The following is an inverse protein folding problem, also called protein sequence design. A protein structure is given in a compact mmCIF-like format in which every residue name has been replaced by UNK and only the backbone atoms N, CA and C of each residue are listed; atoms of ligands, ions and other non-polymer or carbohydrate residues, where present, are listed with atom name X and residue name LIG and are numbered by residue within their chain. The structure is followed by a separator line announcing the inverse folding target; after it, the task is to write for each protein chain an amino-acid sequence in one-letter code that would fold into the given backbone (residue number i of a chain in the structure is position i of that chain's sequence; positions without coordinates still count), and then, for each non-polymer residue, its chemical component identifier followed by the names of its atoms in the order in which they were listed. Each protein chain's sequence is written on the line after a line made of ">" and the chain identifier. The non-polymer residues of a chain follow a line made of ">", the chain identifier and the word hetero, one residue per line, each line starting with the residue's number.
data_IF_945239558420
#
_entry.id   IF_945239558420
#
_cell.length_a   1.000
_cell.length_b   1.000
_cell.length_c   1.000
_cell.angle_alpha   90.00
_cell.angle_beta   90.00
_cell.angle_gamma   90.00
#
_symmetry.space_group_name_H-M   'P 1'
#
loop_
_entity.id
_entity.type
_entity.pdbx_description
1 polymer ?
#
# COMPACT_ATOMS: atom_id res chain seq x y z
N UNK A 1 84.31 23.41 17.40
CA UNK A 1 84.31 23.46 15.73
C UNK A 1 83.45 22.30 15.26
N UNK A 2 82.62 22.17 15.20
CA UNK A 2 81.81 20.56 14.53
C UNK A 2 80.04 21.42 13.97
N UNK A 3 80.11 21.77 12.87
CA UNK A 3 78.75 21.74 11.88
C UNK A 3 78.17 20.72 11.74
N UNK A 4 76.65 21.12 12.10
CA UNK A 4 75.34 20.12 12.25
C UNK A 4 74.22 20.87 11.60
N UNK A 5 74.06 21.16 10.03
CA UNK A 5 73.01 21.71 9.41
C UNK A 5 72.36 20.46 9.44
N UNK A 6 70.88 20.99 10.78
CA UNK A 6 69.76 20.03 9.96
C UNK A 6 68.81 21.06 8.97
N UNK A 7 68.72 20.12 7.98
CA UNK A 7 67.44 20.36 6.92
C UNK A 7 66.05 20.71 7.59
N UNK A 8 65.43 21.85 7.15
CA UNK A 8 63.83 22.04 7.63
C UNK A 8 63.85 21.29 6.17
N UNK A 9 62.66 20.17 6.49
CA UNK A 9 61.90 19.32 5.64
C UNK A 9 60.35 20.11 6.04
N UNK A 10 59.90 20.63 5.45
CA UNK A 10 58.32 21.33 5.02
C UNK A 10 57.52 20.52 5.12
N UNK A 11 56.33 20.42 6.21
CA UNK A 11 55.62 19.23 6.34
C UNK A 11 54.27 19.51 4.91
N UNK A 12 54.33 18.72 3.76
CA UNK A 12 53.31 18.53 2.82
C UNK A 12 52.10 18.26 3.45
N UNK A 13 51.37 19.15 2.90
CA UNK A 13 49.90 19.62 3.06
C UNK A 13 49.15 18.20 2.90
N UNK A 14 48.76 17.72 3.91
CA UNK A 14 47.96 15.95 3.73
C UNK A 14 46.84 16.66 2.82
N UNK A 15 46.49 15.56 2.08
CA UNK A 15 45.30 15.76 0.95
C UNK A 15 44.46 15.63 2.08
N UNK A 16 43.19 16.79 2.13
CA UNK A 16 42.12 16.50 2.67
C UNK A 16 41.22 15.45 1.65
N UNK A 17 40.88 14.39 2.26
CA UNK A 17 39.80 13.52 2.60
C UNK A 17 38.86 13.95 2.21
N UNK A 18 38.02 14.29 1.46
CA UNK A 18 36.97 14.92 1.52
C UNK A 18 35.51 14.12 1.78
N UNK A 19 35.52 14.00 3.09
CA UNK A 19 34.33 12.57 3.20
C UNK A 19 33.14 13.70 2.55
N UNK A 20 32.75 13.57 1.38
CA UNK A 20 31.07 13.33 1.17
C UNK A 20 30.22 13.01 2.20
N UNK A 21 29.56 14.18 2.81
CA UNK A 21 28.43 13.63 3.97
C UNK A 21 27.55 13.65 3.09
N UNK A 22 26.91 12.43 2.07
CA UNK A 22 25.54 11.96 1.86
C UNK A 22 24.46 12.37 2.59
N UNK A 23 23.39 13.52 2.04
CA UNK A 23 22.46 13.74 2.91
C UNK A 23 21.45 13.04 3.05
N UNK A 24 21.17 12.59 4.65
CA UNK A 24 20.25 12.19 4.81
C UNK A 24 19.14 12.42 4.33
N UNK A 25 18.41 11.67 3.59
CA UNK A 25 17.10 11.41 2.60
C UNK A 25 15.94 11.54 4.11
N UNK A 26 15.37 12.62 4.09
CA UNK A 26 13.71 12.61 4.96
C UNK A 26 12.79 11.47 4.51
N UNK A 27 11.89 11.28 5.16
CA UNK A 27 10.59 10.47 4.77
C UNK A 27 10.31 10.72 3.63
N UNK A 28 9.80 12.05 3.28
CA UNK A 28 8.95 12.75 1.49
C UNK A 28 9.85 12.84 0.88
N UNK A 29 11.14 13.07 1.26
CA UNK A 29 12.58 12.35 0.15
C UNK A 29 12.25 11.34 -0.58
N UNK A 30 11.78 10.21 0.47
CA UNK A 30 11.95 8.72 0.14
C UNK A 30 10.43 8.35 -0.82
N UNK A 31 9.29 9.44 0.25
CA UNK A 31 7.86 9.15 0.09
C UNK A 31 7.55 9.78 -2.46
N UNK A 32 8.42 10.81 -1.71
CA UNK A 32 8.56 11.69 -3.62
C UNK A 32 9.35 10.66 -4.35
N UNK A 33 10.57 10.11 -4.02
CA UNK A 33 10.52 9.50 -4.78
C UNK A 33 10.12 8.19 -5.28
N UNK A 34 9.45 7.61 -4.56
CA UNK A 34 8.53 6.24 -4.81
C UNK A 34 7.18 6.63 -6.13
N UNK A 35 6.67 7.90 -5.70
CA UNK A 35 5.88 8.73 -6.57
C UNK A 35 6.79 8.99 -8.08
N UNK A 36 7.99 9.37 -8.02
CA UNK A 36 8.34 9.95 -9.36
C UNK A 36 8.29 7.87 -10.26
N UNK A 37 9.11 7.68 -9.20
CA UNK A 37 9.35 5.91 -9.71
C UNK A 37 8.14 5.55 -10.47
N UNK A 38 6.87 5.63 -9.48
CA UNK A 38 5.67 4.77 -10.18
C UNK A 38 5.30 6.23 -11.15
N UNK A 39 5.42 6.84 -11.76
CA UNK A 39 5.30 7.93 -12.88
C UNK A 39 4.62 9.08 -12.24
N UNK A 40 4.02 9.38 -10.82
CA UNK A 40 3.11 10.32 -10.71
C UNK A 40 3.89 11.40 -10.40
N UNK A 41 3.13 12.77 -10.98
CA UNK A 41 3.37 14.34 -10.69
C UNK A 41 3.07 14.46 -9.78
N UNK A 42 4.19 15.22 -8.70
CA UNK A 42 4.08 15.36 -7.35
C UNK A 42 4.79 16.86 -7.38
N UNK A 43 3.81 17.94 -6.41
CA UNK A 43 4.65 18.98 -6.10
C UNK A 43 4.61 19.12 -4.24
N UNK A 44 5.81 19.86 -4.00
CA UNK A 44 5.69 19.94 -2.06
C UNK A 44 5.57 21.48 -1.99
N UNK A 45 4.56 21.60 -1.24
CA UNK A 45 4.22 23.02 -0.90
C UNK A 45 3.65 22.71 0.46
N UNK A 46 4.57 24.03 1.45
CA UNK A 46 4.05 23.98 2.86
C UNK A 46 4.50 22.59 3.42
N UNK A 47 4.99 21.41 3.11
CA UNK A 47 4.88 19.91 3.89
C UNK A 47 3.85 19.00 3.57
N UNK A 48 3.19 19.51 2.14
CA UNK A 48 2.31 19.08 1.84
C UNK A 48 2.86 18.04 0.56
N UNK A 49 2.57 17.35 0.32
CA UNK A 49 2.50 16.48 -1.21
C UNK A 49 1.76 16.43 -2.19
N UNK A 50 1.15 17.62 -2.75
CA UNK A 50 0.18 17.43 -3.78
C UNK A 50 0.35 16.70 -5.01
N UNK A 51 -0.67 15.95 -5.11
CA UNK A 51 -0.66 15.25 -6.52
C UNK A 51 -1.64 15.75 -7.62
N UNK A 52 -1.85 15.35 -8.76
CA UNK A 52 -2.63 15.69 -9.76
C UNK A 52 -4.08 15.50 -9.56
N UNK A 53 -5.23 15.82 -9.72
CA UNK A 53 -6.67 15.45 -9.77
C UNK A 53 -6.89 15.81 -7.98
N UNK A 54 -6.30 16.81 -7.47
CA UNK A 54 -6.62 17.60 -6.06
C UNK A 54 -6.33 16.59 -4.66
N UNK A 55 -5.16 15.52 -5.20
CA UNK A 55 -4.83 14.60 -4.16
C UNK A 55 -3.55 15.54 -3.53
N UNK A 56 -4.34 15.36 -1.88
CA UNK A 56 -2.79 15.86 -0.90
C UNK A 56 -2.21 14.43 -0.60
N UNK A 57 -1.20 14.66 -0.49
CA UNK A 57 -0.44 13.51 0.57
C UNK A 57 0.24 14.05 1.24
N UNK A 58 0.82 13.22 2.62
CA UNK A 58 1.70 13.41 3.61
C UNK A 58 2.21 12.05 4.31
N UNK A 59 2.89 12.32 4.50
CA UNK A 59 3.63 10.59 5.51
C UNK A 59 4.70 11.45 6.48
N UNK A 60 3.76 10.04 7.54
CA UNK A 60 5.23 9.93 8.58
C UNK A 60 5.61 8.77 8.87
N UNK A 61 7.02 8.72 9.28
CA UNK A 61 7.93 7.63 9.90
C UNK A 61 7.20 7.04 10.94
N UNK A 62 7.35 5.70 11.26
CA UNK A 62 6.98 5.43 12.87
C UNK A 62 7.90 4.85 13.44
N UNK A 63 8.33 3.70 13.17
CA UNK A 63 9.53 2.90 13.88
C UNK A 63 10.34 2.33 12.32
N UNK A 64 11.55 1.52 13.08
CA UNK A 64 11.93 0.60 12.49
C UNK A 64 12.67 -0.44 13.33
N UNK A 65 12.68 -1.36 12.64
CA UNK A 65 12.73 -2.50 13.52
C UNK A 65 13.91 -4.10 12.54
N UNK A 66 15.17 -4.42 13.26
CA UNK A 66 15.91 -5.67 12.36
C UNK A 66 15.24 -6.91 12.70
N UNK A 67 15.03 -7.24 10.96
CA UNK A 67 13.97 -8.40 11.43
C UNK A 67 15.44 -9.75 10.58
N UNK A 68 16.75 -10.07 11.29
CA UNK A 68 17.77 -10.71 10.92
C UNK A 68 18.71 -10.21 10.99
N UNK A 69 19.65 -10.55 10.66
CA UNK A 69 21.16 -10.11 10.13
C UNK A 69 21.27 -9.19 9.13
N UNK A 70 20.32 -9.27 7.72
CA UNK A 70 20.51 -8.20 6.83
C UNK A 70 19.45 -7.68 6.12
N UNK A 71 18.09 -6.79 7.39
CA UNK A 71 16.75 -7.08 6.62
C UNK A 71 16.64 -5.79 7.96
N UNK A 72 15.41 -5.13 7.07
CA UNK A 72 15.22 -3.96 8.36
C UNK A 72 13.65 -4.21 8.03
N UNK A 73 12.43 -4.24 8.86
CA UNK A 73 11.38 -3.92 8.51
C UNK A 73 11.30 -2.05 9.04
N UNK A 74 10.38 -1.32 8.23
CA UNK A 74 9.74 -0.10 8.34
C UNK A 74 8.55 -0.50 9.05
N UNK A 75 8.15 0.64 9.63
CA UNK A 75 6.46 1.38 9.57
C UNK A 75 6.14 2.70 9.27
N UNK A 76 5.56 3.01 8.42
CA UNK A 76 4.91 4.51 8.27
C UNK A 76 3.40 4.41 7.91
N UNK A 77 2.89 5.93 7.73
CA UNK A 77 1.48 6.28 8.09
C UNK A 77 1.45 7.00 6.70
N UNK A 78 0.55 6.93 5.60
CA UNK A 78 0.55 7.75 4.60
C UNK A 78 -1.34 8.06 4.98
N UNK A 79 -1.23 9.36 4.76
CA UNK A 79 -2.74 10.13 4.97
C UNK A 79 -2.79 10.73 3.40
N UNK A 80 -3.86 10.34 3.02
CA UNK A 80 -4.56 10.98 1.59
C UNK A 80 -5.38 11.53 1.64
N UNK A 81 -5.79 13.07 1.24
CA UNK A 81 -7.01 13.80 0.78
C UNK A 81 -7.70 14.12 -0.51
N UNK A 82 -8.66 14.37 -0.46
CA UNK A 82 -9.04 14.67 -1.53
C UNK A 82 -10.23 15.86 -1.39
N UNK A 83 -10.52 16.77 -1.44
CA UNK A 83 -10.88 18.29 -1.18
C UNK A 83 -12.81 18.32 -1.27
N UNK A 84 -13.02 17.10 -2.64
CA UNK A 84 -14.76 16.57 -2.52
C UNK A 84 -15.13 15.59 -2.59
N UNK A 85 -14.08 14.53 -2.05
CA UNK A 85 -14.81 13.39 -1.91
C UNK A 85 -14.31 12.74 -0.56
N UNK A 86 -13.06 12.94 0.06
CA UNK A 86 -12.75 12.64 1.40
C UNK A 86 -12.10 13.79 2.14
N UNK A 87 -12.60 14.91 2.45
CA UNK A 87 -11.93 15.63 3.15
C UNK A 87 -11.26 15.53 4.18
N UNK A 88 -11.92 14.51 4.89
CA UNK A 88 -11.23 14.27 6.13
C UNK A 88 -9.73 13.21 6.19
N UNK A 89 -9.35 13.08 5.32
CA UNK A 89 -8.48 12.33 4.43
C UNK A 89 -8.51 10.42 4.81
N UNK A 90 -7.91 9.69 4.22
CA UNK A 90 -7.96 8.24 4.34
C UNK A 90 -6.38 7.79 4.36
N UNK A 91 -6.24 7.57 5.16
CA UNK A 91 -4.53 7.23 6.04
C UNK A 91 -4.81 5.29 5.84
N UNK A 92 -3.10 5.01 6.00
CA UNK A 92 -3.20 3.65 5.52
C UNK A 92 -1.57 3.47 6.16
N UNK A 93 -1.44 2.09 7.45
CA UNK A 93 0.03 2.46 7.72
C UNK A 93 0.33 0.86 6.52
N UNK A 94 1.87 1.38 6.34
CA UNK A 94 3.10 1.00 5.41
C UNK A 94 3.84 -0.20 6.13
N UNK A 95 3.59 -1.14 6.00
CA UNK A 95 4.72 -1.82 7.08
C UNK A 95 5.45 -2.58 5.65
N UNK A 96 6.98 -2.38 5.32
CA UNK A 96 7.70 -3.07 4.51
C UNK A 96 9.23 -3.85 4.87
N UNK A 97 9.84 -4.65 4.04
CA UNK A 97 11.22 -4.54 4.93
C UNK A 97 12.23 -4.47 3.34
N UNK A 98 13.34 -4.14 3.78
CA UNK A 98 14.56 -3.58 2.60
C UNK A 98 15.84 -4.47 3.33
N UNK A 99 16.79 -4.07 2.69
CA UNK A 99 17.96 -4.26 3.38
C UNK A 99 18.68 -3.09 4.10
N UNK A 100 18.44 -1.97 3.90
CA UNK A 100 18.33 -0.80 4.66
C UNK A 100 16.61 -0.61 5.01
N UNK A 101 17.09 0.85 5.82
CA UNK A 101 15.53 1.53 6.32
C UNK A 101 15.48 2.52 5.09
N UNK A 102 15.62 2.64 4.48
CA UNK A 102 15.31 3.38 2.85
C UNK A 102 15.01 2.83 2.10
N UNK A 103 15.42 1.70 1.54
CA UNK A 103 14.51 0.78 0.63
C UNK A 103 13.58 -0.12 1.20
N UNK A 104 13.13 0.24 2.75
CA UNK A 104 12.24 -0.77 3.38
C UNK A 104 11.16 0.12 3.35
N UNK A 105 11.20 1.31 3.36
CA UNK A 105 10.41 2.33 3.24
C UNK A 105 10.26 3.18 1.84
N UNK A 106 11.11 2.89 0.62
CA UNK A 106 10.76 3.33 -0.23
C UNK A 106 9.90 1.29 -1.26
N UNK A 107 10.45 0.55 -0.53
CA UNK A 107 9.31 -0.60 -1.10
C UNK A 107 7.64 -0.59 -0.52
N UNK A 108 7.74 0.16 0.63
CA UNK A 108 6.51 0.09 0.62
C UNK A 108 5.51 1.32 0.33
N UNK A 109 6.16 2.66 -0.46
CA UNK A 109 5.86 3.91 -0.55
C UNK A 109 5.13 3.43 -2.06
N UNK A 110 6.43 3.11 -2.94
CA UNK A 110 5.99 2.08 -4.03
C UNK A 110 5.01 1.43 -3.73
N UNK A 111 4.44 0.26 -3.18
CA UNK A 111 3.68 -0.77 -3.09
C UNK A 111 1.96 0.10 -2.68
N UNK A 112 2.15 1.22 -2.05
CA UNK A 112 1.27 2.22 -1.75
C UNK A 112 0.77 2.62 -2.74
N UNK A 113 2.00 3.11 -3.76
CA UNK A 113 1.55 4.16 -4.98
C UNK A 113 0.95 3.06 -6.31
N UNK A 114 1.31 2.02 -6.39
CA UNK A 114 0.85 0.60 -6.97
C UNK A 114 -0.49 0.31 -6.76
N UNK A 115 -0.87 0.03 -5.80
CA UNK A 115 -1.95 -0.40 -5.25
C UNK A 115 -3.37 0.94 -4.73
N UNK A 116 -2.72 1.46 -3.35
CA UNK A 116 -3.79 2.75 -3.06
C UNK A 116 -4.41 3.34 -3.83
N UNK A 117 -2.95 4.14 -3.95
CA UNK A 117 -3.05 5.57 -4.79
C UNK A 117 -3.56 5.42 -6.42
N UNK A 118 -3.26 4.32 -7.17
CA UNK A 118 -3.77 4.18 -8.12
C UNK A 118 -5.58 3.91 -7.98
N UNK A 119 -6.18 3.10 -6.97
CA UNK A 119 -7.20 2.49 -6.89
C UNK A 119 -8.20 4.07 -6.46
N UNK A 120 -7.25 5.00 -5.65
CA UNK A 120 -8.15 6.34 -5.52
C UNK A 120 -8.18 6.76 -6.72
N UNK A 121 -7.49 6.96 -7.19
CA UNK A 121 -7.11 8.13 -8.79
C UNK A 121 -8.29 7.53 -9.66
N UNK A 122 -8.65 6.41 -9.76
CA UNK A 122 -9.83 5.63 -10.42
C UNK A 122 -11.21 6.12 -9.91
N UNK A 123 -11.10 5.88 -8.59
CA UNK A 123 -12.64 6.20 -8.18
C UNK A 123 -13.00 7.44 -7.76
N UNK A 124 -11.90 8.32 -7.99
CA UNK A 124 -12.16 9.81 -8.11
C UNK A 124 -12.84 10.39 -9.74
N UNK A 125 -11.98 9.54 -10.51
CA UNK A 125 -12.36 10.03 -12.12
C UNK A 125 -13.28 9.15 -12.68
N UNK A 126 -13.57 10.20 -14.12
CA UNK A 126 -14.87 9.61 -14.67
C UNK A 126 -14.79 8.49 -15.69
N UNK A 127 -13.80 8.03 -15.35
CA UNK A 127 -13.18 6.66 -16.28
C UNK A 127 -12.22 5.36 -15.34
N UNK A 128 -12.15 4.13 -15.55
CA UNK A 128 -11.11 3.89 -14.59
C UNK A 128 -10.42 3.07 -15.43
N UNK A 129 -8.71 3.33 -15.25
CA UNK A 129 -7.99 2.91 -16.65
C UNK A 129 -7.16 1.36 -15.46
N UNK A 130 -7.42 1.65 -14.39
CA UNK A 130 -6.65 -0.05 -13.67
C UNK A 130 -7.41 -0.92 -13.17
N UNK A 131 -8.64 0.13 -12.54
CA UNK A 131 -9.44 -0.78 -11.33
C UNK A 131 -10.32 -1.73 -12.29
N UNK A 132 -10.72 -2.98 -11.63
CA UNK A 132 -12.28 -3.43 -11.82
C UNK A 132 -13.37 -2.66 -11.24
N UNK A 133 -14.59 -2.52 -11.82
CA UNK A 133 -15.23 -1.74 -11.69
C UNK A 133 -16.56 -2.08 -11.57
N UNK A 134 -17.61 -2.44 -10.23
CA UNK A 134 -18.49 -2.97 -10.12
C UNK A 134 -19.96 -1.51 -10.06
N UNK A 135 -20.33 -1.77 -10.59
CA UNK A 135 -21.72 -1.23 -10.24
C UNK A 135 -23.16 -2.13 -9.65
N UNK A 136 -23.61 -1.58 -8.05
CA UNK A 136 -24.52 -2.16 -7.46
C UNK A 136 -25.45 -1.13 -7.23
N UNK A 137 -26.99 -1.51 -6.45
CA UNK A 137 -27.66 -1.06 -6.34
C UNK A 137 -28.18 -1.61 -4.89
N UNK A 138 -28.22 -0.49 -3.81
CA UNK A 138 -28.94 -0.84 -2.84
C UNK A 138 -30.24 -0.52 -1.85
N UNK A 139 -30.76 -1.14 -1.80
CA UNK A 139 -32.53 -0.53 -0.98
C UNK A 139 -32.20 0.40 0.13
N UNK A 140 -32.46 1.35 -0.44
CA UNK A 140 -32.63 2.88 0.78
C UNK A 140 -33.56 2.51 2.09
N UNK A 141 -32.63 2.27 2.89
CA UNK A 141 -33.24 1.67 4.18
C UNK A 141 -34.32 2.61 4.49
N UNK A 142 -34.50 3.65 4.77
CA UNK A 142 -35.42 5.45 4.86
C UNK A 142 -35.97 5.65 3.57
N UNK A 143 -37.00 5.38 2.87
CA UNK A 143 -37.74 6.01 1.47
C UNK A 143 -37.07 6.66 0.58
N UNK A 144 -35.71 7.00 0.30
CA UNK A 144 -34.66 7.64 -0.50
C UNK A 144 -34.75 6.58 -1.44
N UNK A 145 -34.55 7.34 -2.78
CA UNK A 145 -34.10 6.30 -4.26
C UNK A 145 -33.53 5.45 -4.11
N UNK A 146 -33.06 4.30 -4.47
CA UNK A 146 -32.39 3.33 -4.52
C UNK A 146 -30.47 3.87 -4.49
N UNK A 147 -30.01 3.80 -4.08
CA UNK A 147 -28.30 3.97 -3.39
C UNK A 147 -27.84 3.08 -4.49
N UNK A 148 -27.12 3.73 -5.96
CA UNK A 148 -26.12 3.15 -6.51
C UNK A 148 -24.54 3.82 -5.90
N UNK A 149 -24.20 2.35 -6.05
CA UNK A 149 -22.47 2.42 -5.42
C UNK A 149 -22.07 1.86 -7.15
N UNK A 150 -20.92 2.39 -6.84
CA UNK A 150 -19.49 1.92 -7.89
C UNK A 150 -18.29 1.50 -6.69
N UNK A 151 -18.06 0.18 -7.15
CA UNK A 151 -16.93 -0.27 -6.30
C UNK A 151 -16.04 -0.64 -6.89
N UNK A 152 -14.57 0.13 -6.99
CA UNK A 152 -13.60 -0.21 -7.97
C UNK A 152 -12.23 -0.45 -6.89
N UNK A 153 -12.19 -1.83 -7.70
CA UNK A 153 -11.16 -3.21 -7.02
C UNK A 153 -9.78 -2.88 -7.47
N UNK A 154 -8.54 -2.43 -7.58
CA UNK A 154 -7.47 -2.40 -7.32
C UNK A 154 -7.00 -2.97 -7.66
N UNK A 155 -5.30 -2.70 -8.41
CA UNK A 155 -4.67 -3.67 -8.56
C UNK A 155 -4.02 -4.42 -7.33
N UNK A 156 -3.89 -5.89 -7.28
CA UNK A 156 -3.60 -6.13 -6.27
C UNK A 156 -1.75 -7.16 -6.32
N UNK A 157 -1.32 -7.61 -5.04
CA UNK A 157 -0.64 -8.07 -4.78
C UNK A 157 -0.84 -9.81 -4.39
N UNK A 158 -0.12 -10.74 -4.87
CA UNK A 158 -0.39 -11.70 -4.94
C UNK A 158 0.91 -12.79 -4.79
N UNK A 159 1.12 -13.42 -3.92
CA UNK A 159 2.65 -14.41 -3.89
C UNK A 159 2.05 -15.51 -3.10
N UNK A 160 2.47 -16.49 -4.02
CA UNK A 160 2.36 -18.34 -3.67
C UNK A 160 3.88 -18.69 -3.65
N UNK A 161 4.13 -19.57 -2.36
CA UNK A 161 5.29 -20.05 -2.60
C UNK A 161 5.38 -21.13 -3.84
N UNK A 162 4.23 -22.10 -3.99
CA UNK A 162 3.97 -23.12 -4.69
C UNK A 162 3.06 -22.57 -6.11
N UNK A 163 3.49 -22.79 -7.16
CA UNK A 163 2.41 -22.93 -8.13
C UNK A 163 2.05 -24.03 -8.52
N UNK A 164 0.44 -24.03 -8.94
CA UNK A 164 -0.25 -25.41 -9.58
C UNK A 164 0.57 -25.39 -10.63
N UNK A 165 0.76 -26.76 -10.94
CA UNK A 165 0.51 -27.36 -11.84
C UNK A 165 -0.29 -28.00 -12.11
N UNK A 166 -0.94 -27.39 -13.22
CA UNK A 166 -2.82 -27.88 -13.96
C UNK A 166 -2.63 -29.60 -13.93
N UNK A 167 -3.01 -29.53 -12.61
CA UNK A 167 -3.79 -31.50 -12.51
C UNK A 167 -5.03 -31.96 -13.13
N UNK A 168 -5.09 -32.38 -14.46
CA UNK A 168 -6.26 -33.00 -15.26
C UNK A 168 -6.59 -33.22 -14.02
N UNK A 169 -8.06 -33.20 -14.15
CA UNK A 169 -9.10 -33.50 -13.34
C UNK A 169 -10.13 -32.62 -12.20
N UNK A 170 -9.64 -31.47 -12.61
CA UNK A 170 -11.11 -30.55 -11.55
C UNK A 170 -11.88 -30.35 -12.77
N UNK A 171 -13.19 -31.35 -12.33
CA UNK A 171 -14.20 -30.67 -12.84
C UNK A 171 -15.07 -29.93 -11.79
N UNK A 172 -14.91 -28.78 -12.57
CA UNK A 172 -14.81 -27.38 -11.64
C UNK A 172 -14.22 -26.62 -11.62
N UNK A 173 -14.92 -24.71 -11.46
CA UNK A 173 -13.64 -23.99 -12.00
C UNK A 173 -12.69 -23.62 -10.99
N UNK A 174 -11.86 -24.63 -11.04
CA UNK A 174 -10.28 -24.18 -10.28
C UNK A 174 -9.37 -23.07 -11.19
N UNK A 175 -10.19 -21.83 -10.80
CA UNK A 175 -9.26 -21.10 -11.56
C UNK A 175 -8.74 -20.40 -10.70
N UNK A 176 -7.10 -20.69 -11.23
CA UNK A 176 -5.80 -19.57 -10.31
C UNK A 176 -6.71 -18.49 -9.93
N UNK A 177 -6.15 -17.27 -8.82
CA UNK A 177 -6.54 -16.60 -8.64
C UNK A 177 -7.67 -15.52 -8.92
N UNK A 178 -8.77 -15.10 -8.52
CA UNK A 178 -9.30 -13.68 -9.02
C UNK A 178 -9.37 -12.75 -8.48
N UNK A 179 -8.82 -11.79 -9.15
CA UNK A 179 -8.40 -10.49 -8.32
C UNK A 179 -9.93 -9.57 -7.62
N UNK A 180 -10.82 -10.35 -8.26
CA UNK A 180 -12.75 -9.73 -7.29
C UNK A 180 -12.79 -10.57 -6.49
N UNK A 181 -12.23 -11.60 -6.34
CA UNK A 181 -12.53 -12.55 -5.60
C UNK A 181 -12.55 -12.40 -3.37
N UNK A 182 -10.98 -11.55 -3.32
CA UNK A 182 -10.86 -10.67 -2.31
C UNK A 182 -11.66 -10.18 -1.53
N UNK A 183 -12.85 -9.04 -2.64
CA UNK A 183 -13.63 -8.02 -1.87
C UNK A 183 -15.15 -9.31 -2.10
N UNK A 184 -15.34 -9.49 -3.09
CA UNK A 184 -16.68 -10.27 -3.49
C UNK A 184 -16.87 -11.72 -2.47
N UNK A 185 -16.13 -12.13 -2.21
CA UNK A 185 -16.59 -12.90 -1.32
C UNK A 185 -16.00 -12.82 0.52
N UNK A 186 -16.30 -11.76 0.26
CA UNK A 186 -15.95 -10.85 2.18
C UNK A 186 -17.44 -9.74 1.87
N UNK A 187 -17.72 -9.91 0.77
CA UNK A 187 -18.99 -8.67 0.62
C UNK A 187 -20.14 -8.36 1.68
N UNK A 188 -20.46 -9.31 2.41
CA UNK A 188 -21.30 -9.33 3.14
C UNK A 188 -21.11 -8.56 4.62
N UNK A 189 -19.81 -8.66 4.50
CA UNK A 189 -19.14 -7.62 5.79
C UNK A 189 -19.17 -6.00 5.55
N UNK A 190 -19.35 -5.79 4.11
CA UNK A 190 -18.62 -4.11 3.81
C UNK A 190 -20.58 -3.48 3.56
N UNK A 191 -21.68 -4.48 4.25
CA UNK A 191 -23.04 -4.17 4.20
C UNK A 191 -23.34 -2.62 4.68
N UNK A 192 -22.88 -2.33 5.47
CA UNK A 192 -23.19 -1.29 6.29
C UNK A 192 -22.64 0.44 5.10
N UNK A 193 -21.27 -0.04 4.85
CA UNK A 193 -20.25 0.86 3.87
C UNK A 193 -21.21 0.83 2.68
N UNK A 194 -21.82 0.15 2.14
CA UNK A 194 -22.50 -0.08 0.83
C UNK A 194 -24.06 0.36 1.02
N UNK A 195 -24.46 0.69 2.10
CA UNK A 195 -25.69 1.16 2.51
C UNK A 195 -25.32 2.99 2.92
N UNK A 196 -24.01 2.96 2.57
CA UNK A 196 -23.79 4.66 3.44
C UNK A 196 -23.24 5.61 2.10
N UNK A 197 -23.70 7.03 2.02
CA UNK A 197 -23.23 7.77 1.18
C UNK A 197 -21.96 8.11 0.85
N UNK A 198 -20.92 7.76 1.67
CA UNK A 198 -19.60 8.40 2.24
C UNK A 198 -18.52 7.62 0.79
N UNK A 199 -17.75 8.15 0.43
CA UNK A 199 -16.39 7.34 -0.09
C UNK A 199 -16.12 6.50 1.16
N UNK A 200 -15.60 5.30 1.31
CA UNK A 200 -14.97 4.34 1.55
C UNK A 200 -13.41 3.62 0.83
N UNK A 201 -12.53 4.02 1.60
CA UNK A 201 -11.44 2.99 0.89
C UNK A 201 -11.33 1.85 2.30
N UNK A 202 -11.15 0.68 1.54
CA UNK A 202 -10.87 -0.46 1.77
C UNK A 202 -9.70 -1.33 1.93
N UNK A 203 -9.19 -1.22 2.92
CA UNK A 203 -7.77 -2.49 2.91
C UNK A 203 -7.78 -4.11 3.10
N UNK A 204 -7.50 -5.09 2.11
CA UNK A 204 -7.93 -6.25 2.28
C UNK A 204 -6.54 -6.88 2.37
N UNK A 205 -6.19 -7.67 3.32
CA UNK A 205 -5.38 -8.61 3.26
C UNK A 205 -5.44 -9.59 3.84
N UNK A 206 -4.93 -11.20 3.69
CA UNK A 206 -5.24 -11.89 3.87
C UNK A 206 -3.96 -12.92 3.01
N UNK A 207 -3.31 -14.02 4.27
CA UNK A 207 -2.47 -14.84 4.01
C UNK A 207 -2.72 -15.97 4.62
N UNK A 208 -2.21 -17.25 3.97
CA UNK A 208 -2.27 -18.17 4.26
C UNK A 208 -0.82 -19.20 4.71
N UNK A 209 -0.12 -19.34 5.88
CA UNK A 209 0.92 -20.03 6.13
C UNK A 209 0.41 -22.03 5.83
N UNK A 210 1.72 -22.36 5.33
CA UNK A 210 2.27 -23.99 5.40
C UNK A 210 1.71 -24.77 6.21
N UNK A 211 1.31 -24.24 7.90
CA UNK A 211 1.07 -25.30 8.37
C UNK A 211 -0.38 -24.58 8.48
N UNK A 212 -1.37 -24.16 7.45
CA UNK A 212 -2.76 -23.91 7.77
C UNK A 212 -2.86 -22.50 8.18
N UNK A 213 -2.16 -22.01 8.93
CA UNK A 213 -2.59 -21.16 9.79
C UNK A 213 -3.17 -19.83 9.09
N UNK A 214 -4.29 -19.21 9.21
CA UNK A 214 -5.03 -18.13 8.57
C UNK A 214 -4.88 -16.31 9.52
N UNK A 215 -3.93 -16.17 8.77
CA UNK A 215 -3.86 -14.21 9.55
C UNK A 215 -4.51 -13.15 8.46
N UNK A 216 -5.31 -12.41 8.61
CA UNK A 216 -6.04 -11.22 7.97
C UNK A 216 -6.08 -10.06 8.48
N UNK A 217 -5.86 -8.56 7.72
CA UNK A 217 -6.03 -7.31 8.18
C UNK A 217 -6.76 -6.36 7.33
N UNK A 218 -8.16 -6.23 7.51
CA UNK A 218 -9.09 -5.33 7.31
C UNK A 218 -8.79 -4.03 8.10
N UNK A 219 -8.93 -2.94 6.85
CA UNK A 219 -9.36 -1.49 7.38
C UNK A 219 -10.26 -1.10 6.42
N UNK A 220 -11.09 0.09 7.06
CA UNK A 220 -11.93 1.14 6.61
C UNK A 220 -11.54 2.14 6.77
N UNK A 221 -11.47 3.33 5.85
CA UNK A 221 -10.82 4.41 5.83
C UNK A 221 -9.24 4.84 6.80
N UNK A 222 -8.57 3.23 7.11
CA UNK A 222 -7.57 2.97 7.88
C UNK A 222 -7.57 2.78 9.35
N UNK A 223 -8.82 2.74 10.10
CA UNK A 223 -9.46 2.44 10.88
C UNK A 223 -9.40 0.63 10.92
N UNK A 224 -9.30 -0.37 11.90
CA UNK A 224 -9.35 -1.17 11.91
C UNK A 224 -10.42 -1.95 11.81
N UNK A 225 -11.65 -2.76 10.99
CA UNK A 225 -12.17 -3.39 10.91
C UNK A 225 -12.46 -4.93 11.09
N UNK A 226 -12.54 -5.16 12.42
CA UNK A 226 -12.94 -6.68 12.74
C UNK A 226 -13.56 -7.87 11.61
N UNK A 227 -14.60 -7.23 11.50
CA UNK A 227 -15.88 -7.94 10.92
C UNK A 227 -15.45 -8.25 9.22
N UNK A 228 -14.65 -7.19 8.40
CA UNK A 228 -13.63 -7.74 7.82
C UNK A 228 -12.57 -8.55 7.78
N UNK A 229 -12.04 -8.71 8.74
CA UNK A 229 -10.95 -9.84 9.45
C UNK A 229 -11.71 -11.37 9.08
N UNK A 230 -12.82 -11.10 10.13
CA UNK A 230 -13.41 -12.42 10.01
C UNK A 230 -13.95 -13.00 8.81
N UNK A 231 -14.39 -12.41 7.66
CA UNK A 231 -14.52 -12.79 6.64
C UNK A 231 -13.69 -13.01 5.74
N UNK A 232 -12.48 -12.67 5.50
CA UNK A 232 -11.30 -12.35 4.61
C UNK A 232 -10.85 -14.06 5.21
N UNK A 233 -10.27 -14.17 6.62
CA UNK A 233 -9.95 -15.44 7.19
C UNK A 233 -10.98 -16.43 6.55
N UNK A 234 -12.52 -16.56 7.07
CA UNK A 234 -13.41 -17.66 6.44
C UNK A 234 -12.88 -17.45 4.72
N UNK A 235 -12.47 -16.75 3.82
CA UNK A 235 -12.41 -17.05 2.46
C UNK A 235 -11.22 -17.47 2.47
N UNK A 236 -10.34 -17.00 3.07
CA UNK A 236 -8.48 -17.64 2.84
C UNK A 236 -8.47 -19.04 3.07
N UNK A 237 -9.27 -19.26 4.29
CA UNK A 237 -8.77 -21.01 4.50
C UNK A 237 -9.66 -22.31 3.37
N UNK A 238 -10.09 -21.38 2.63
CA UNK A 238 -10.53 -22.00 0.96
C UNK A 238 -9.55 -22.19 0.14
N UNK A 239 -8.61 -21.42 0.35
CA UNK A 239 -7.32 -21.12 -0.82
C UNK A 239 -6.87 -22.85 -0.41
N UNK A 240 -6.00 -23.28 -1.86
CA UNK A 240 -5.24 -24.59 -1.71
C UNK A 240 -4.54 -24.54 -0.73
N UNK A 241 -3.47 -25.44 -0.36
CA UNK A 241 -2.52 -25.43 0.41
C UNK A 241 -1.22 -25.93 -0.51
N UNK A 242 -0.70 -24.29 -0.66
CA UNK A 242 0.50 -23.95 -1.49
C UNK A 242 2.17 -23.28 -1.07
N UNK A 243 2.21 -23.98 0.37
CA UNK A 243 3.22 -23.24 1.47
C UNK A 243 2.20 -21.68 1.33
N UNK A 244 2.98 -20.57 1.70
CA UNK A 244 3.17 -19.30 2.09
C UNK A 244 2.08 -19.23 1.21
N UNK A 245 0.77 -18.64 0.71
CA UNK A 245 0.09 -17.78 0.26
C UNK A 245 -0.41 -16.35 0.76
N UNK A 246 -0.34 -15.55 0.21
CA UNK A 246 -0.74 -13.89 0.70
C UNK A 246 -1.26 -13.03 -0.59
N UNK A 247 -2.08 -12.22 -0.07
CA UNK A 247 -3.52 -11.65 -1.29
C UNK A 247 -3.36 -10.19 -0.60
N UNK A 248 -3.24 -9.13 -1.30
CA UNK A 248 -3.49 -7.94 -0.90
C UNK A 248 -3.87 -6.85 -2.04
N UNK A 249 -4.95 -6.36 -1.12
CA UNK A 249 -5.57 -5.33 -2.51
C UNK A 249 -6.36 -4.01 -1.76
N UNK A 250 -6.77 -3.05 -2.38
CA UNK A 250 -7.23 -2.46 -1.57
C UNK A 250 -8.43 -1.90 -2.66
N UNK A 251 -9.74 -1.23 -2.22
CA UNK A 251 -10.85 -1.15 -2.59
C UNK A 251 -11.59 0.34 -2.45
N UNK A 252 -12.04 1.13 -3.59
CA UNK A 252 -12.55 2.22 -3.17
C UNK A 252 -14.42 2.34 -3.57
N UNK A 253 -14.89 2.85 -2.80
CA UNK A 253 -16.82 2.84 -2.71
C UNK A 253 -16.98 4.24 -2.33
N UNK A 254 -17.96 4.62 -3.77
CA UNK A 254 -18.29 5.64 -3.72
C UNK A 254 -19.95 5.50 -4.65
N UNK A 255 -20.67 6.32 -4.04
CA UNK A 255 -22.04 6.86 -4.93
C UNK A 255 -21.87 7.18 -6.10
N UNK A 256 -22.60 6.77 -6.75
CA UNK A 256 -23.17 7.34 -8.24
C UNK A 256 -24.20 8.24 -8.01
N UNK A 257 -24.03 9.70 -8.19
CA UNK A 257 -24.81 10.60 -7.65
C UNK A 257 -25.48 10.69 -9.59
#
# INVERSE_FOLDING_TARGET
>A
MFNWLKSLVAPSPSAGVSVQVEALLTVEDIFTQALQAEGYAWRLENGEISLSQGFIASVEYLESQPIGENAIRTSSKIVCKHAVHFPEGIFEFQHASGASEQESLLNGFRSWAQTDLATLIDAVSDTSETCLVMEMSWPAIDAQAELKRKIFMGPYIHSAAESIVNVDGCEGECHDFCPCCLFTKSLDAFTEQLNSREFVGVRLYASRYADGTVVADCRINGDEYPLGVEHLKKYAETWPHRGLEFRKQYVAIRTID
#
